data_IF_539405298535
#
_entry.id   IF_539405298535
#
_cell.length_a   1.000
_cell.length_b   1.000
_cell.length_c   1.000
_cell.angle_alpha   90.00
_cell.angle_beta   90.00
_cell.angle_gamma   90.00
#
_symmetry.space_group_name_H-M   'P 1'
#
loop_
_entity.id
_entity.type
_entity.pdbx_description
1 polymer ?
#
# COMPACT_ATOMS: atom_id res chain seq x y z
N UNK A 1 20.33 -3.00 5.71
CA UNK A 1 19.06 -3.64 4.95
C UNK A 1 18.33 -5.11 5.56
N UNK A 2 17.69 -4.73 6.46
CA UNK A 2 17.17 -6.16 6.95
C UNK A 2 15.68 -5.97 6.89
N UNK A 3 14.77 -6.35 5.56
CA UNK A 3 13.32 -6.07 5.62
C UNK A 3 12.70 -6.90 4.33
N UNK A 4 13.60 -8.35 4.18
CA UNK A 4 12.91 -8.73 2.92
C UNK A 4 11.96 -9.28 2.64
N UNK A 5 10.76 -8.97 3.67
CA UNK A 5 9.52 -9.37 2.98
C UNK A 5 8.51 -8.10 2.67
N UNK A 6 8.95 -7.40 3.56
CA UNK A 6 7.70 -5.59 3.38
C UNK A 6 7.80 -5.17 2.29
N UNK A 7 8.37 -4.85 1.31
CA UNK A 7 8.47 -4.61 -0.08
C UNK A 7 7.45 -5.33 -0.93
N UNK A 8 8.12 -6.46 -1.22
CA UNK A 8 7.77 -7.30 -2.18
C UNK A 8 5.90 -7.34 -1.71
N UNK A 9 5.53 -7.26 -0.55
CA UNK A 9 4.31 -7.53 -0.31
C UNK A 9 3.76 -6.04 -0.29
N UNK A 10 4.31 -5.26 -0.32
CA UNK A 10 4.01 -3.20 0.02
C UNK A 10 3.68 -3.27 -1.32
N UNK A 11 4.28 -4.17 -2.97
CA UNK A 11 4.04 -3.79 -4.02
C UNK A 11 2.82 -4.43 -4.35
N UNK A 12 2.50 -5.62 -3.97
CA UNK A 12 1.18 -6.52 -3.77
C UNK A 12 0.26 -5.53 -3.72
N UNK A 13 -0.11 -5.51 -2.36
CA UNK A 13 -0.88 -4.93 -1.86
C UNK A 13 -1.31 -3.41 -2.16
N UNK A 14 -0.12 -2.46 -2.71
CA UNK A 14 -0.47 -1.88 -4.06
C UNK A 14 -1.49 -1.67 -5.37
N UNK A 15 -0.82 -3.18 -6.03
CA UNK A 15 -1.70 -3.66 -6.81
C UNK A 15 -2.97 -4.07 -7.16
N UNK A 16 -3.17 -5.02 -6.04
CA UNK A 16 -4.20 -5.23 -5.44
C UNK A 16 -5.73 -4.62 -5.14
N UNK A 17 -5.04 -3.05 -4.25
CA UNK A 17 -5.67 -1.68 -4.13
C UNK A 17 -6.03 -1.04 -5.37
N UNK A 18 -5.26 -1.10 -6.47
CA UNK A 18 -5.10 -0.46 -7.83
C UNK A 18 -6.47 -1.29 -8.53
N UNK A 19 -6.15 -2.02 -8.87
CA UNK A 19 -7.38 -3.45 -9.33
C UNK A 19 -8.67 -3.44 -8.57
N UNK A 20 -8.54 -3.37 -7.56
CA UNK A 20 -9.84 -2.84 -6.62
C UNK A 20 -10.51 -1.70 -6.89
N UNK A 21 -10.13 -0.59 -7.03
CA UNK A 21 -10.53 1.01 -7.71
C UNK A 21 -10.87 0.32 -8.81
N UNK A 22 -10.13 -0.53 -9.50
CA UNK A 22 -10.68 -0.66 -11.14
C UNK A 22 -12.32 -1.25 -10.89
N UNK A 23 -12.37 -2.17 -10.35
CA UNK A 23 -13.34 -3.28 -10.32
C UNK A 23 -14.43 -2.43 -9.31
N UNK A 24 -14.22 -1.78 -8.44
CA UNK A 24 -15.37 -1.57 -7.63
C UNK A 24 -16.10 -0.12 -7.50
N UNK A 25 -15.15 0.87 -8.18
CA UNK A 25 -15.40 1.94 -9.22
C UNK A 25 -15.12 2.88 -10.36
N UNK A 26 -14.42 1.97 -11.32
CA UNK A 26 -14.33 1.74 -12.61
C UNK A 26 -15.43 1.89 -13.69
N UNK A 27 -15.83 1.77 -13.29
CA UNK A 27 -17.61 2.07 -13.91
C UNK A 27 -18.28 2.89 -13.92
N UNK A 28 -17.45 4.09 -12.61
CA UNK A 28 -18.97 5.35 -12.14
C UNK A 28 -17.83 6.30 -12.29
N UNK A 29 -16.68 5.74 -12.70
CA UNK A 29 -15.57 7.49 -13.32
C UNK A 29 -14.74 7.26 -13.03
N UNK A 30 -13.67 7.93 -13.33
CA UNK A 30 -11.84 8.30 -12.65
C UNK A 30 -12.18 9.09 -11.23
N UNK A 31 -12.93 9.10 -10.95
CA UNK A 31 -12.32 10.40 -10.10
C UNK A 31 -13.11 9.41 -8.69
N UNK A 32 -12.01 9.55 -8.08
CA UNK A 32 -12.21 8.61 -6.66
C UNK A 32 -13.25 9.66 -5.52
N UNK A 33 -13.11 10.37 -5.71
CA UNK A 33 -13.99 11.44 -4.64
C UNK A 33 -15.34 10.90 -5.08
N UNK A 34 -15.52 11.03 -6.43
CA UNK A 34 -17.09 11.22 -6.55
C UNK A 34 -17.73 9.52 -6.63
N UNK A 35 -16.78 8.53 -6.92
CA UNK A 35 -17.20 7.33 -6.42
C UNK A 35 -17.02 6.47 -5.62
N UNK A 36 -16.69 7.44 -4.51
CA UNK A 36 -16.15 6.92 -2.88
C UNK A 36 -15.08 5.95 -3.23
N UNK A 37 -14.00 6.05 -3.97
CA UNK A 37 -13.19 4.98 -3.99
C UNK A 37 -11.79 5.93 -3.77
N UNK A 38 -12.35 6.98 -2.40
CA UNK A 38 -10.64 7.68 -1.81
C UNK A 38 -10.11 6.61 -1.38
N UNK A 39 -10.67 5.57 -0.67
CA UNK A 39 -9.99 4.92 0.62
C UNK A 39 -8.99 4.04 -0.75
N UNK A 40 -9.58 2.94 -1.15
CA UNK A 40 -8.76 2.20 -2.41
C UNK A 40 -7.60 3.09 -2.98
N UNK A 41 -7.69 4.42 -3.23
CA UNK A 41 -6.76 5.14 -3.62
C UNK A 41 -5.76 5.74 -3.16
N UNK A 42 -5.82 5.99 -1.51
CA UNK A 42 -5.21 6.57 -0.51
C UNK A 42 -4.64 4.61 0.13
N UNK A 43 -4.85 4.24 0.16
CA UNK A 43 -4.22 2.38 0.58
C UNK A 43 -3.37 2.46 -0.66
N UNK A 44 -3.47 2.55 -2.00
CA UNK A 44 -2.81 1.66 -2.76
C UNK A 44 -1.38 3.03 -2.81
N UNK A 45 -1.63 4.22 -2.34
CA UNK A 45 -0.86 5.52 -1.58
C UNK A 45 0.02 4.88 -1.11
N UNK A 46 -0.50 4.77 0.69
CA UNK A 46 0.26 4.33 1.48
C UNK A 46 0.69 2.82 0.94
N UNK A 47 0.60 1.94 0.67
CA UNK A 47 1.28 1.05 0.21
C UNK A 47 2.45 1.43 -0.82
N UNK A 48 2.45 2.04 -1.53
CA UNK A 48 3.53 2.64 -2.67
C UNK A 48 4.40 3.61 -1.72
N UNK A 49 3.86 4.01 -0.58
CA UNK A 49 5.00 4.52 0.50
C UNK A 49 5.74 4.10 1.18
N UNK A 50 4.62 2.23 1.40
CA UNK A 50 5.59 1.49 2.62
C UNK A 50 6.52 1.12 1.58
N UNK A 51 6.83 0.52 0.82
CA UNK A 51 7.28 -0.27 -0.18
C UNK A 51 8.63 1.01 -0.50
N UNK A 52 8.81 2.73 -0.50
CA UNK A 52 9.80 3.11 -0.74
C UNK A 52 10.14 3.38 0.72
N UNK A 53 9.72 3.73 1.51
CA UNK A 53 10.08 4.15 2.65
C UNK A 53 10.61 2.92 3.77
N UNK A 54 10.51 2.06 3.11
CA UNK A 54 10.68 0.46 4.11
C UNK A 54 9.39 0.39 5.41
N UNK A 55 10.00 -1.26 5.79
CA UNK A 55 9.14 -1.34 7.21
C UNK A 55 9.45 -0.66 8.33
N UNK A 56 9.81 0.72 8.54
CA UNK A 56 10.39 1.47 9.58
C UNK A 56 10.17 0.38 10.30
N UNK A 57 10.32 0.75 11.85
CA UNK A 57 10.63 0.80 13.35
C UNK A 57 9.70 -0.05 13.64
N UNK A 58 8.48 -0.70 13.23
CA UNK A 58 7.88 -1.41 13.66
C UNK A 58 7.98 -2.73 13.07
N UNK A 59 8.98 -3.09 11.97
CA UNK A 59 9.90 -4.04 11.82
C UNK A 59 10.40 -5.33 12.52
N UNK A 60 10.03 -6.37 12.34
CA UNK A 60 10.50 -7.34 13.03
C UNK A 60 12.30 -7.34 13.37
N UNK A 61 12.52 -6.61 12.30
CA UNK A 61 14.16 -6.33 12.18
C UNK A 61 14.61 -5.16 12.73
N UNK A 62 13.44 -4.14 12.87
CA UNK A 62 14.15 -3.32 13.98
C UNK A 62 13.36 -3.08 15.11
N UNK A 63 13.12 -4.37 15.76
CA UNK A 63 12.48 -4.84 16.65
C UNK A 63 13.98 -5.21 17.53
N UNK A 64 14.48 -6.34 16.67
CA UNK A 64 15.51 -6.73 17.15
C UNK A 64 17.14 -5.74 17.05
N UNK A 65 17.07 -4.81 16.71
CA UNK A 65 17.88 -3.96 16.56
C UNK A 65 18.00 -2.78 17.64
N UNK A 66 16.57 -2.69 18.49
CA UNK A 66 16.46 -2.12 19.83
C UNK A 66 16.60 -3.12 20.78
N UNK A 67 16.54 -4.18 20.95
CA UNK A 67 17.15 -5.57 21.91
C UNK A 67 18.41 -5.73 21.96
#
# INVERSE_FOLDING_TARGET
MRGCKTRPTAVLLSGLMAVAYGMAHGSKGFDPILNGGEAAMLFCFIFLYLFAAGPGAFSVDGLRRRA
#
